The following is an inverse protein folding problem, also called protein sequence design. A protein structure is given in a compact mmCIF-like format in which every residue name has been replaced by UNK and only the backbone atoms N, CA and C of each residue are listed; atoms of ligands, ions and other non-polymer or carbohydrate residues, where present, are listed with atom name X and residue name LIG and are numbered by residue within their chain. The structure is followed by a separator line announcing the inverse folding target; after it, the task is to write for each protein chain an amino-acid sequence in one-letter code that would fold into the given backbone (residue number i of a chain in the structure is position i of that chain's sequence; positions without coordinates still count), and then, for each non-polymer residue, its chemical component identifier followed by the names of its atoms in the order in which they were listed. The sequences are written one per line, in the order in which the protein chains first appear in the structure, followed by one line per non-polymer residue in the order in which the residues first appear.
data_IF_951033972257
#
_entry.id   IF_951033972257
#
_cell.length_a   1.000
_cell.length_b   1.000
_cell.length_c   1.000
_cell.angle_alpha   90.00
_cell.angle_beta   90.00
_cell.angle_gamma   90.00
#
_symmetry.space_group_name_H-M   'P 1'
#
loop_
_entity.id
_entity.type
_entity.pdbx_description
1 polymer ?
#
# COMPACT_ATOMS: atom_id res chain seq x y z
N UNK A 1 -1.85 -26.02 -23.25
CA UNK A 1 -2.37 -26.20 -23.65
C UNK A 1 -2.98 -24.81 -23.20
N UNK A 2 -3.81 -23.51 -23.96
CA UNK A 2 -4.59 -22.86 -23.33
C UNK A 2 -5.90 -22.77 -22.78
N UNK A 3 -6.01 -21.86 -21.42
CA UNK A 3 -7.58 -22.14 -21.13
C UNK A 3 -8.67 -21.37 -21.67
N UNK A 4 -9.63 -21.18 -21.94
CA UNK A 4 -11.12 -20.89 -22.26
C UNK A 4 -10.94 -19.23 -21.20
N UNK A 5 -11.94 -18.68 -21.92
CA UNK A 5 -12.06 -17.24 -21.46
C UNK A 5 -13.39 -18.07 -19.91
N UNK A 6 -14.11 -18.43 -20.17
CA UNK A 6 -14.75 -19.18 -19.29
C UNK A 6 -14.49 -19.85 -18.12
N UNK A 7 -13.16 -20.57 -18.34
CA UNK A 7 -12.34 -20.76 -17.20
C UNK A 7 -11.40 -20.01 -16.37
N UNK A 8 -10.56 -19.31 -17.36
CA UNK A 8 -10.48 -18.17 -16.90
C UNK A 8 -11.45 -17.51 -15.58
N UNK A 9 -12.38 -16.44 -16.05
CA UNK A 9 -13.83 -16.23 -15.33
C UNK A 9 -13.98 -16.83 -13.79
N UNK A 10 -13.69 -18.29 -14.53
CA UNK A 10 -14.06 -19.30 -12.91
C UNK A 10 -13.00 -19.27 -12.02
N UNK A 11 -11.89 -19.25 -12.23
CA UNK A 11 -10.92 -19.24 -11.32
C UNK A 11 -10.83 -17.59 -10.72
N UNK A 12 -10.97 -16.03 -11.49
CA UNK A 12 -11.31 -15.47 -10.75
C UNK A 12 -12.11 -15.22 -9.55
N UNK A 13 -13.88 -15.90 -10.15
CA UNK A 13 -14.66 -15.96 -9.05
C UNK A 13 -14.55 -16.48 -8.01
N UNK A 14 -13.83 -17.82 -8.38
CA UNK A 14 -12.61 -18.87 -7.24
C UNK A 14 -12.03 -18.06 -6.13
N UNK A 15 -11.20 -16.94 -6.85
CA UNK A 15 -10.07 -16.54 -6.05
C UNK A 15 -11.15 -15.00 -5.44
N UNK A 16 -11.97 -14.60 -6.12
CA UNK A 16 -12.88 -13.58 -5.21
C UNK A 16 -13.49 -14.18 -4.00
N UNK A 17 -14.48 -15.34 -4.26
CA UNK A 17 -14.78 -16.20 -2.88
C UNK A 17 -13.88 -16.98 -2.05
N UNK A 18 -12.96 -17.03 -2.19
CA UNK A 18 -11.43 -17.10 -1.59
C UNK A 18 -11.19 -15.88 -0.19
N UNK A 19 -11.77 -15.09 -0.77
CA UNK A 19 -11.24 -13.58 -0.23
C UNK A 19 -10.10 -12.67 -0.52
N UNK A 20 -9.48 -13.35 -1.67
CA UNK A 20 -8.64 -12.33 -2.19
C UNK A 20 -8.84 -10.83 -2.77
N UNK A 21 -9.01 -9.73 -1.67
CA UNK A 21 -9.62 -8.90 -1.88
C UNK A 21 -8.54 -7.99 -2.70
N UNK A 22 -7.56 -8.09 -2.72
CA UNK A 22 -6.47 -7.14 -3.47
C UNK A 22 -6.73 -7.36 -5.13
N UNK A 23 -7.04 -6.21 -6.23
CA UNK A 23 -7.18 -6.85 -7.49
C UNK A 23 -5.98 -7.10 -7.91
N UNK A 24 -4.68 -6.36 -7.40
CA UNK A 24 -3.92 -6.41 -8.25
C UNK A 24 -2.92 -7.83 -7.68
N UNK A 25 -2.99 -8.59 -6.56
CA UNK A 25 -2.40 -9.71 -6.31
C UNK A 25 -3.50 -10.84 -6.84
N UNK A 26 -4.96 -10.60 -6.71
CA UNK A 26 -5.42 -11.42 -7.59
C UNK A 26 -5.46 -11.58 -9.26
N UNK A 27 -4.97 -10.32 -9.57
CA UNK A 27 -4.39 -10.88 -11.32
C UNK A 27 -2.90 -11.29 -10.98
N UNK A 28 -2.41 -11.63 -10.32
CA UNK A 28 -1.07 -12.02 -10.22
C UNK A 28 -1.54 -13.85 -9.80
N UNK A 29 -2.33 -13.53 -9.00
CA UNK A 29 -2.72 -15.16 -8.30
C UNK A 29 -3.36 -15.85 -9.62
N UNK A 30 -4.15 -15.38 -10.43
CA UNK A 30 -5.02 -15.60 -11.40
C UNK A 30 -4.20 -16.33 -12.41
N UNK A 31 -2.94 -15.21 -12.75
CA UNK A 31 -1.98 -15.44 -13.79
C UNK A 31 -1.29 -16.95 -13.41
N UNK A 32 -0.29 -17.06 -11.77
CA UNK A 32 0.05 -17.93 -11.77
C UNK A 32 -0.91 -18.86 -11.90
N UNK A 33 -1.91 -19.27 -11.54
CA UNK A 33 -3.19 -20.43 -11.05
C UNK A 33 -3.44 -20.95 -12.62
N UNK A 34 -3.39 -19.92 -13.49
CA UNK A 34 -3.90 -20.14 -14.72
C UNK A 34 -2.59 -21.00 -15.60
N UNK A 35 -0.95 -20.79 -15.45
CA UNK A 35 -0.20 -20.91 -16.09
C UNK A 35 0.13 -22.51 -15.05
N UNK A 36 -0.26 -22.45 -13.98
CA UNK A 36 -0.12 -24.05 -13.52
C UNK A 36 -1.02 -24.88 -13.59
N UNK A 37 -2.59 -24.52 -14.06
CA UNK A 37 -3.47 -24.90 -14.47
C UNK A 37 -2.96 -25.83 -16.14
N UNK A 38 -2.80 -24.80 -17.09
CA UNK A 38 -2.59 -25.28 -18.56
C UNK A 38 -1.08 -26.42 -18.27
N UNK A 39 0.10 -26.02 -17.84
CA UNK A 39 1.33 -26.96 -17.95
C UNK A 39 0.95 -28.46 -17.34
N UNK A 40 -0.37 -28.15 -16.05
CA UNK A 40 -0.87 -29.48 -15.65
C UNK A 40 -1.43 -30.44 -16.52
N UNK A 41 -2.43 -29.53 -17.13
CA UNK A 41 -3.28 -30.85 -18.14
C UNK A 41 -2.14 -31.01 -19.11
N UNK A 42 -1.15 -29.95 -19.91
CA UNK A 42 -0.49 -30.91 -20.87
C UNK A 42 0.91 -31.56 -20.34
N UNK A 43 1.23 -31.65 -19.02
CA UNK A 43 2.16 -32.38 -18.64
C UNK A 43 1.65 -34.00 -18.23
N UNK A 44 -0.04 -33.50 -17.32
CA UNK A 44 -0.51 -34.78 -16.80
C UNK A 44 -1.67 -35.30 -17.78
N UNK A 45 -1.93 -34.37 -18.43
CA UNK A 45 -2.93 -35.04 -19.46
C UNK A 45 -4.66 -35.37 -18.69
N UNK A 46 -4.85 -34.28 -17.13
CA UNK A 46 -6.01 -34.38 -16.81
C UNK A 46 -6.99 -32.86 -17.04
N UNK A 47 -8.13 -33.49 -16.16
CA UNK A 47 -8.81 -32.94 -16.61
C UNK A 47 -8.88 -31.06 -15.76
N UNK A 48 -9.72 -30.00 -16.46
CA UNK A 48 -9.41 -28.78 -15.68
C UNK A 48 -9.48 -28.88 -14.41
N UNK A 49 -10.66 -29.43 -14.06
CA UNK A 49 -11.34 -29.59 -12.67
C UNK A 49 -10.37 -29.88 -11.32
N UNK A 50 -9.79 -31.38 -12.14
CA UNK A 50 -8.62 -32.00 -11.46
C UNK A 50 -7.17 -30.92 -11.33
N UNK A 51 -6.46 -30.82 -12.20
CA UNK A 51 -5.79 -29.55 -12.52
C UNK A 51 -6.08 -28.46 -11.26
N UNK A 52 -7.33 -27.76 -11.53
CA UNK A 52 -7.76 -26.79 -10.67
C UNK A 52 -7.30 -27.16 -9.14
N UNK A 53 -7.73 -28.58 -9.32
CA UNK A 53 -8.07 -28.87 -7.54
C UNK A 53 -6.31 -28.99 -7.10
N UNK A 54 -5.80 -29.29 -7.85
CA UNK A 54 -4.29 -30.22 -7.72
C UNK A 54 -3.58 -28.93 -7.53
N UNK A 55 -3.84 -28.05 -8.10
CA UNK A 55 -3.45 -26.26 -8.02
C UNK A 55 -3.32 -25.99 -6.79
N UNK A 56 -4.82 -25.79 -6.52
CA UNK A 56 -5.68 -25.25 -5.18
C UNK A 56 -4.62 -25.88 -4.02
N UNK A 57 -4.17 -27.25 -3.90
CA UNK A 57 -3.58 -28.32 -2.83
C UNK A 57 -2.32 -27.64 -2.71
N UNK A 58 -1.84 -27.63 -4.13
CA UNK A 58 -0.30 -26.90 -4.05
C UNK A 58 0.46 -25.61 -3.42
N UNK A 59 -0.62 -25.03 -3.43
CA UNK A 59 -0.88 -23.44 -2.93
C UNK A 59 -1.12 -23.85 -0.95
N UNK A 60 -1.01 -24.77 -0.80
CA UNK A 60 -0.83 -25.57 1.21
C UNK A 60 -2.00 -25.20 1.71
N UNK A 61 -3.38 -25.35 0.72
CA UNK A 61 -5.14 -25.60 1.65
C UNK A 61 -4.82 -27.18 1.23
N UNK A 62 -5.03 -27.63 2.86
CA UNK A 62 -5.32 -28.71 3.62
C UNK A 62 -6.66 -29.39 3.40
N UNK A 63 -7.20 -30.51 2.19
CA UNK A 63 -8.31 -30.60 2.22
C UNK A 63 -8.48 -32.31 2.88
N UNK A 64 -9.55 -32.19 3.55
CA UNK A 64 -9.95 -33.57 4.07
C UNK A 64 -10.93 -34.04 3.25
N UNK A 65 -10.22 -35.24 2.30
CA UNK A 65 -10.64 -35.97 1.81
C UNK A 65 -11.72 -37.24 2.20
N UNK A 66 -11.90 -37.15 3.37
CA UNK A 66 -13.03 -38.42 4.53
C UNK A 66 -14.24 -38.04 4.22
N UNK A 67 -14.88 -39.11 3.52
CA UNK A 67 -16.55 -39.18 3.23
C UNK A 67 -16.88 -38.03 2.29
N UNK A 68 -15.98 -37.12 1.35
CA UNK A 68 -16.94 -36.37 0.71
C UNK A 68 -16.64 -37.64 -0.92
N UNK A 69 -18.43 -37.69 -1.35
CA UNK A 69 -18.19 -38.15 -2.94
C UNK A 69 -17.56 -37.56 -3.87
N UNK A 70 -16.86 -38.00 -5.09
CA UNK A 70 -15.84 -37.59 -5.99
C UNK A 70 -16.69 -36.64 -6.58
N UNK A 71 -17.95 -36.32 -7.01
CA UNK A 71 -19.30 -35.22 -7.59
C UNK A 71 -18.71 -33.67 -6.22
N UNK A 72 -18.63 -34.03 -5.13
CA UNK A 72 -18.65 -32.69 -4.38
C UNK A 72 -17.13 -32.78 -3.99
N UNK A 73 -16.32 -33.16 -4.25
CA UNK A 73 -14.78 -33.26 -3.80
C UNK A 73 -14.53 -31.75 -4.55
N UNK A 74 -14.63 -31.75 -5.78
CA UNK A 74 -14.23 -30.36 -6.45
C UNK A 74 -14.80 -28.91 -5.33
N UNK A 75 -16.30 -28.99 -5.32
CA UNK A 75 -16.79 -27.75 -4.88
C UNK A 75 -15.83 -27.98 -3.19
N UNK A 76 -16.11 -28.86 -2.66
CA UNK A 76 -15.76 -28.98 -1.10
C UNK A 76 -14.38 -28.57 -1.27
N UNK A 77 -13.56 -29.14 -1.54
CA UNK A 77 -11.93 -28.72 -2.08
C UNK A 77 -11.58 -27.80 -2.04
N UNK A 78 -12.10 -26.47 -3.15
CA UNK A 78 -11.86 -25.40 -3.54
C UNK A 78 -12.24 -24.25 -2.30
N UNK A 79 -13.33 -24.51 -1.67
CA UNK A 79 -13.64 -23.30 -0.76
C UNK A 79 -13.17 -23.92 0.72
N UNK A 80 -13.07 -24.65 1.27
CA UNK A 80 -12.45 -25.32 2.76
C UNK A 80 -11.67 -24.35 3.14
N UNK A 81 -10.09 -24.07 2.45
CA UNK A 81 -9.46 -23.70 3.20
C UNK A 81 -8.38 -22.35 2.43
N UNK A 82 -8.45 -21.60 2.72
CA UNK A 82 -7.86 -20.19 2.31
C UNK A 82 -6.62 -19.44 2.65
N UNK A 83 -5.91 -20.85 3.53
CA UNK A 83 -4.83 -20.76 4.36
C UNK A 83 -3.28 -20.56 3.05
N UNK A 84 -3.33 -21.24 1.89
CA UNK A 84 -2.29 -21.11 1.34
C UNK A 84 -2.09 -19.33 0.05
N UNK A 85 -3.86 -18.93 0.11
CA UNK A 85 -3.93 -17.11 -0.53
C UNK A 85 -3.65 -16.24 0.28
N UNK A 86 -3.97 -16.62 1.92
CA UNK A 86 -3.31 -15.97 3.29
C UNK A 86 -2.18 -15.92 2.77
N UNK A 87 -1.38 -16.87 2.93
CA UNK A 87 0.30 -16.78 3.07
C UNK A 87 0.92 -16.09 2.24
N UNK A 88 0.27 -16.73 0.91
CA UNK A 88 0.72 -15.46 -0.20
C UNK A 88 0.65 -14.28 -0.30
N UNK A 89 -0.61 -14.03 0.14
CA UNK A 89 -0.80 -12.69 0.20
C UNK A 89 -0.07 -11.50 1.29
N UNK A 90 0.23 -12.82 2.60
CA UNK A 90 1.66 -11.78 3.23
C UNK A 90 2.89 -11.86 2.77
N UNK A 91 3.06 -12.88 2.22
CA UNK A 91 4.55 -12.64 1.68
C UNK A 91 4.71 -11.73 0.43
N UNK A 92 3.47 -11.48 -0.47
CA UNK A 92 3.60 -10.32 -1.02
C UNK A 92 3.08 -8.87 -0.78
N UNK A 93 2.96 -8.61 0.53
CA UNK A 93 2.65 -7.32 1.56
C UNK A 93 4.35 -7.41 2.31
N UNK A 94 4.92 -8.36 2.14
CA UNK A 94 6.52 -8.53 3.04
C UNK A 94 7.35 -7.81 1.72
N UNK A 95 7.10 -8.39 0.91
CA UNK A 95 7.94 -7.83 -0.81
C UNK A 95 7.66 -7.13 -1.24
N UNK A 96 6.37 -6.46 -1.43
CA UNK A 96 6.41 -4.96 -1.97
C UNK A 96 6.45 -3.98 -0.58
N UNK A 97 6.54 -4.19 0.73
CA UNK A 97 6.78 -3.57 1.73
C UNK A 97 8.90 -2.99 1.94
N UNK A 98 9.14 -4.51 1.45
CA UNK A 98 10.51 -4.40 0.89
C UNK A 98 11.18 -3.43 0.22
N UNK A 99 10.43 -3.48 -0.91
CA UNK A 99 10.64 -3.01 -2.13
C UNK A 99 10.32 -1.42 -1.93
N UNK A 100 9.19 -0.64 -1.53
CA UNK A 100 8.83 0.29 -0.78
C UNK A 100 9.71 1.11 -0.08
N UNK A 101 9.88 0.23 1.19
CA UNK A 101 11.57 0.88 1.67
C UNK A 101 12.60 1.45 0.78
N UNK A 102 12.86 0.48 0.16
CA UNK A 102 14.16 0.56 -1.00
C UNK A 102 14.15 1.54 -1.35
N UNK A 103 12.83 1.67 -2.03
CA UNK A 103 12.56 2.75 -2.89
C UNK A 103 12.62 4.14 -2.68
N UNK A 104 11.82 4.15 -1.30
CA UNK A 104 12.44 5.18 -0.22
C UNK A 104 13.79 5.79 -0.08
N UNK A 105 14.35 5.14 0.40
CA UNK A 105 15.36 5.39 0.41
C UNK A 105 16.16 5.72 -0.11
N UNK A 106 16.36 4.94 -1.23
CA UNK A 106 17.05 4.74 -2.12
C UNK A 106 17.00 6.49 -3.17
N UNK A 107 15.62 7.25 -2.96
CA UNK A 107 15.33 8.36 -3.30
C UNK A 107 15.22 9.46 -2.90
N UNK A 108 15.97 8.96 -1.86
CA UNK A 108 15.35 10.13 -0.66
C UNK A 108 16.89 11.42 -0.59
N UNK A 109 17.98 11.08 -0.55
CA UNK A 109 19.60 12.34 -0.82
C UNK A 109 19.10 13.10 -2.31
N UNK A 110 18.73 11.67 -3.38
CA UNK A 110 18.56 12.91 -4.33
C UNK A 110 17.44 13.93 -4.51
N UNK A 111 16.35 13.49 -3.57
CA UNK A 111 15.56 14.29 -3.69
C UNK A 111 16.03 15.83 -2.55
N UNK A 112 16.33 15.18 -1.87
CA UNK A 112 17.22 16.43 -0.88
C UNK A 112 17.96 17.39 -1.56
N UNK A 113 18.62 17.21 -2.53
CA UNK A 113 19.38 17.82 -3.66
C UNK A 113 18.61 18.30 -4.81
N UNK A 114 17.46 18.40 -4.79
CA UNK A 114 17.28 18.89 -6.48
C UNK A 114 16.67 20.20 -6.01
N UNK A 115 17.20 20.85 -6.78
CA UNK A 115 16.31 22.20 -6.99
C UNK A 115 15.26 22.44 -6.62
N UNK A 116 14.16 21.91 -7.31
CA UNK A 116 12.65 22.27 -6.49
C UNK A 116 12.46 22.17 -4.86
N UNK A 117 12.60 21.32 -4.79
CA UNK A 117 12.96 20.54 -3.09
C UNK A 117 13.16 22.01 -2.72
N UNK A 118 14.78 22.63 -2.77
CA UNK A 118 15.15 23.25 -2.26
C UNK A 118 14.77 24.57 -2.27
N UNK A 119 14.56 24.90 -3.36
CA UNK A 119 13.63 26.37 -3.27
C UNK A 119 12.37 26.50 -2.55
N UNK A 120 11.26 24.90 -2.36
CA UNK A 120 10.37 24.75 -1.73
C UNK A 120 10.54 25.18 -0.47
N UNK A 121 11.40 24.24 0.38
CA UNK A 121 11.67 24.68 1.71
C UNK A 121 12.53 25.62 1.98
N UNK A 122 13.33 26.33 1.36
CA UNK A 122 13.30 28.12 1.82
C UNK A 122 12.24 29.03 1.62
N UNK A 123 11.28 28.68 0.58
CA UNK A 123 10.56 29.52 0.80
C UNK A 123 9.51 29.15 1.56
N UNK A 124 9.58 28.02 2.37
CA UNK A 124 8.48 27.39 3.49
C UNK A 124 9.42 27.89 5.01
N UNK A 125 10.50 28.03 4.96
CA UNK A 125 11.55 28.65 6.16
C UNK A 125 11.09 29.94 5.94
N UNK A 126 11.27 30.83 5.15
CA UNK A 126 11.13 32.03 4.71
C UNK A 126 9.50 32.46 5.49
N UNK A 127 8.59 31.98 4.85
CA UNK A 127 7.48 32.01 5.20
C UNK A 127 6.85 31.81 7.08
N UNK A 128 7.77 30.78 7.15
CA UNK A 128 7.31 30.98 8.78
C UNK A 128 8.49 31.55 9.73
N UNK A 129 9.79 32.09 9.37
CA UNK A 129 10.50 33.06 9.74
C UNK A 129 9.45 34.21 9.90
N UNK A 130 8.90 34.23 8.67
CA UNK A 130 8.14 36.17 8.80
C UNK A 130 6.92 35.97 9.78
N UNK A 131 6.21 34.98 10.27
CA UNK A 131 5.56 34.97 10.58
C UNK A 131 5.72 34.92 12.57
N UNK A 132 6.92 34.26 12.63
CA UNK A 132 7.57 33.97 13.67
C UNK A 132 7.86 35.30 14.41
N UNK A 133 8.65 35.97 13.26
CA UNK A 133 8.97 37.80 14.01
C UNK A 133 7.73 38.21 14.73
N UNK A 134 6.50 38.04 14.03
CA UNK A 134 5.18 39.22 14.49
C UNK A 134 4.64 37.66 15.38
N UNK A 135 4.27 36.37 15.61
CA UNK A 135 3.82 35.90 16.66
C UNK A 135 4.56 34.24 16.44
N UNK A 136 5.18 33.99 17.17
CA UNK A 136 5.81 32.70 17.35
C UNK A 136 4.33 31.65 17.76
N UNK A 137 3.21 31.51 18.24
CA UNK A 137 2.37 30.66 18.30
C UNK A 137 1.15 30.40 16.60
N UNK A 138 1.48 31.61 15.93
CA UNK A 138 1.08 31.26 14.75
C UNK A 138 1.98 30.56 13.61
N UNK A 139 3.59 30.76 13.94
CA UNK A 139 4.15 30.40 12.92
C UNK A 139 4.51 28.87 13.32
N UNK A 140 4.14 27.97 14.76
CA UNK A 140 4.37 26.96 15.44
C UNK A 140 3.15 26.41 14.19
N UNK A 141 2.20 27.09 14.49
CA UNK A 141 0.35 26.17 13.91
C UNK A 141 0.80 26.74 12.10
N UNK A 142 1.21 27.65 11.26
CA UNK A 142 1.24 27.30 10.34
C UNK A 142 2.17 26.30 9.66
N UNK A 143 3.84 26.05 10.36
CA UNK A 143 4.43 24.91 10.40
C UNK A 143 4.26 23.71 10.24
N UNK A 144 3.19 23.48 11.48
CA UNK A 144 2.32 22.03 11.42
C UNK A 144 1.65 21.72 10.14
N UNK A 145 0.60 22.87 9.78
CA UNK A 145 -0.37 22.81 8.71
C UNK A 145 0.56 22.54 7.67
N UNK A 146 1.53 22.83 7.06
CA UNK A 146 2.65 22.96 6.33
C UNK A 146 2.74 21.54 5.82
N UNK A 147 3.33 21.01 7.47
CA UNK A 147 3.87 20.37 7.32
C UNK A 147 3.33 19.02 7.08
N UNK A 148 1.83 18.55 7.33
CA UNK A 148 0.63 17.85 7.15
C UNK A 148 0.10 17.61 5.86
N UNK A 149 0.05 18.93 5.22
CA UNK A 149 -0.69 19.16 4.18
C UNK A 149 -0.39 18.48 3.22
N UNK A 150 1.06 17.91 2.65
CA UNK A 150 1.35 16.42 2.09
C UNK A 150 0.31 15.04 2.51
N UNK A 151 -0.01 14.80 3.55
CA UNK A 151 -1.04 13.72 3.96
C UNK A 151 -1.98 13.62 3.48
N UNK A 152 -2.74 15.41 4.09
CA UNK A 152 -4.63 15.19 3.38
C UNK A 152 -4.37 15.47 1.98
N UNK A 153 -3.38 15.69 1.08
CA UNK A 153 -3.53 15.73 -0.33
C UNK A 153 -3.32 14.01 -0.86
N UNK A 154 -2.57 13.40 -0.27
CA UNK A 154 -1.99 11.63 -0.67
C UNK A 154 -4.12 10.79 -0.32
N UNK A 155 -4.60 11.68 1.23
CA UNK A 155 -5.84 10.82 1.58
C UNK A 155 -7.36 11.16 0.19
N UNK A 156 -6.80 12.59 -0.05
CA UNK A 156 -7.71 13.30 -1.32
C UNK A 156 -7.18 11.79 -2.96
N UNK A 157 -6.30 12.02 -3.07
CA UNK A 157 -5.87 11.32 -4.34
C UNK A 157 -5.92 10.06 -4.38
N UNK A 158 -5.65 9.19 -3.09
CA UNK A 158 -5.96 7.71 -2.66
C UNK A 158 -7.73 7.39 -2.87
N UNK A 159 -8.18 8.08 -2.05
CA UNK A 159 -9.79 7.62 -1.68
C UNK A 159 -10.66 7.44 -2.98
N UNK A 160 -10.49 8.64 -3.75
CA UNK A 160 -11.16 9.21 -4.85
C UNK A 160 -10.97 8.68 -6.47
N UNK A 161 -9.54 7.95 -6.41
CA UNK A 161 -9.07 7.05 -7.53
C UNK A 161 -9.61 5.59 -7.23
N UNK A 162 -10.60 4.81 -8.21
CA UNK A 162 -10.95 4.07 -8.72
C UNK A 162 -10.03 2.49 -8.71
N UNK A 163 -8.74 3.11 -9.13
CA UNK A 163 -7.74 1.85 -9.54
C UNK A 163 -6.96 2.05 -7.83
N UNK A 164 -7.02 2.89 -6.98
CA UNK A 164 -6.04 2.54 -5.61
C UNK A 164 -7.51 2.42 -4.79
N UNK A 165 -8.68 1.69 -5.08
CA UNK A 165 -9.75 0.92 -4.37
C UNK A 165 -9.28 -0.17 -3.64
N UNK A 166 -8.72 -1.16 -3.03
CA UNK A 166 -8.35 -2.45 -2.84
C UNK A 166 -7.36 -2.66 -4.01
N UNK A 167 -6.20 -1.81 -3.88
CA UNK A 167 -4.86 -2.15 -4.51
C UNK A 167 -4.10 -2.15 -3.30
N UNK A 168 -3.39 -3.29 -3.32
CA UNK A 168 -2.17 -3.69 -1.80
C UNK A 168 -0.90 -3.01 -2.04
N UNK A 169 -0.39 -2.39 -3.48
CA UNK A 169 0.30 -1.88 -3.66
C UNK A 169 -0.10 0.00 -3.04
N UNK A 170 -1.23 -0.05 -3.56
CA UNK A 170 -1.26 1.57 -2.96
C UNK A 170 -1.45 2.02 -1.36
N UNK A 171 -2.25 0.60 -1.17
CA UNK A 171 -2.65 0.92 0.65
C UNK A 171 -1.06 0.85 1.32
N UNK A 172 0.26 -0.10 0.84
CA UNK A 172 1.33 -0.20 1.68
C UNK A 172 2.31 1.13 1.12
N UNK A 173 1.91 1.45 0.05
CA UNK A 173 2.44 2.40 -0.10
C UNK A 173 2.18 4.06 0.94
N UNK A 174 0.88 4.09 0.91
CA UNK A 174 -0.33 5.25 2.45
C UNK A 174 0.59 4.74 3.12
N UNK A 175 0.63 3.42 4.03
CA UNK A 175 0.81 2.85 5.42
C UNK A 175 2.35 3.41 5.55
N UNK A 176 3.11 3.22 4.70
CA UNK A 176 5.03 3.49 5.04
C UNK A 176 4.55 5.04 4.83
N UNK A 177 4.21 5.98 4.45
CA UNK A 177 4.22 7.40 4.35
C UNK A 177 3.52 7.80 5.23
N UNK A 178 2.32 7.30 6.27
CA UNK A 178 1.52 7.83 7.14
C UNK A 178 2.28 7.36 8.45
N UNK A 179 3.21 6.59 8.79
CA UNK A 179 4.39 6.44 9.79
C UNK A 179 4.34 7.79 10.59
N UNK A 180 4.97 8.85 9.76
CA UNK A 180 5.36 10.41 10.50
C UNK A 180 4.09 11.43 10.73
N UNK A 181 2.86 10.77 10.57
CA UNK A 181 1.79 11.27 11.70
C UNK A 181 1.90 10.92 12.77
N UNK A 182 2.25 9.60 13.08
CA UNK A 182 1.95 8.81 14.17
C UNK A 182 3.25 9.73 15.14
N UNK A 183 4.26 10.09 14.92
CA UNK A 183 4.94 11.29 14.86
C UNK A 183 4.75 12.57 15.74
N UNK A 184 3.40 12.85 14.92
CA UNK A 184 3.33 13.79 15.08
C UNK A 184 2.11 14.56 16.35
N UNK A 185 1.60 13.26 16.58
CA UNK A 185 0.47 12.90 17.65
C UNK A 185 1.34 12.60 19.22
N UNK A 186 2.35 12.16 19.07
CA UNK A 186 3.07 12.12 20.38
C UNK A 186 3.42 13.75 20.40
N UNK A 187 4.44 13.32 19.76
CA UNK A 187 5.10 15.23 19.57
C UNK A 187 4.13 15.77 20.56
N UNK A 188 2.84 16.03 19.65
CA UNK A 188 1.81 17.76 20.56
C UNK A 188 1.51 16.84 21.99
N UNK A 189 1.46 15.67 22.02
CA UNK A 189 0.84 15.07 23.22
C UNK A 189 2.51 15.56 24.60
N UNK A 190 3.74 15.13 23.99
CA UNK A 190 4.74 15.17 24.96
C UNK A 190 4.96 16.81 24.69
N UNK A 191 4.93 17.74 23.80
CA UNK A 191 5.19 19.11 23.92
C UNK A 191 4.24 19.81 24.78
N UNK A 192 2.70 19.25 25.21
CA UNK A 192 1.90 20.36 25.71
C UNK A 192 2.33 19.57 27.34
N UNK A 193 2.30 18.38 27.50
CA UNK A 193 2.81 17.64 28.69
C UNK A 193 4.49 18.73 29.56
N UNK A 194 5.35 18.65 28.92
CA UNK A 194 6.55 18.69 29.21
C UNK A 194 6.55 20.71 29.65
N UNK A 195 6.01 21.63 28.86
CA UNK A 195 5.71 23.00 28.77
C UNK A 195 4.19 23.46 29.38
N UNK A 196 3.09 22.47 29.94
CA UNK A 196 2.82 22.80 30.85
C UNK A 196 2.34 24.06 31.51
N UNK A 197 3.03 24.73 32.39
CA UNK A 197 3.70 25.42 32.93
C UNK A 197 4.25 26.53 32.64
N UNK A 198 4.71 26.21 31.38
CA UNK A 198 5.53 27.93 30.77
C UNK A 198 4.46 28.95 30.26
N UNK A 199 4.59 30.04 30.24
CA UNK A 199 3.38 30.95 29.45
C UNK A 199 4.79 32.36 29.32
N UNK A 200 4.97 32.37 27.77
CA UNK A 200 4.59 31.51 26.92
C UNK A 200 5.03 30.39 26.19
N UNK A 201 4.81 29.14 26.01
CA UNK A 201 5.03 28.16 25.58
C UNK A 201 6.44 27.98 24.44
N UNK A 202 7.55 27.44 24.52
CA UNK A 202 8.77 27.42 23.73
C UNK A 202 8.19 27.15 22.60
N UNK A 203 7.78 28.09 21.44
CA UNK A 203 6.79 27.41 20.44
C UNK A 203 8.00 27.25 19.23
N UNK A 204 9.31 27.34 19.71
CA UNK A 204 10.64 27.42 18.94
C UNK A 204 10.95 25.59 18.46
N UNK A 205 11.10 24.73 19.54
CA UNK A 205 11.08 23.60 19.94
C UNK A 205 10.28 22.98 18.58
N UNK A 206 8.92 23.43 18.43
CA UNK A 206 7.67 23.19 17.78
C UNK A 206 7.72 23.23 16.39
N UNK A 207 8.44 24.34 16.11
CA UNK A 207 8.88 24.69 14.69
C UNK A 207 9.56 24.22 13.97
N UNK A 208 11.09 24.02 14.96
CA UNK A 208 12.11 23.01 14.05
C UNK A 208 11.94 21.89 13.72
N UNK A 209 11.48 21.35 14.91
CA UNK A 209 10.58 19.58 14.52
C UNK A 209 9.46 19.37 13.25
N UNK A 210 8.43 20.78 13.04
CA UNK A 210 7.82 20.54 11.64
C UNK A 210 8.34 20.74 10.66
N UNK A 211 9.72 21.92 10.76
CA UNK A 211 10.34 21.87 9.84
C UNK A 211 11.40 20.50 9.24
N UNK A 212 11.82 20.15 10.41
CA UNK A 212 12.58 18.65 10.55
C UNK A 212 11.76 17.79 9.49
N UNK A 213 10.58 17.50 9.85
CA UNK A 213 9.43 16.45 9.95
C UNK A 213 9.00 16.46 8.41
N UNK A 214 8.78 17.96 7.74
CA UNK A 214 8.16 18.43 6.71
C UNK A 214 9.41 17.72 5.50
N UNK A 215 10.75 17.58 5.93
CA UNK A 215 11.50 16.97 4.62
C UNK A 215 11.07 15.45 4.55
N UNK A 216 10.84 14.71 5.23
CA UNK A 216 10.22 13.25 5.34
C UNK A 216 8.52 13.35 4.91
N UNK A 217 7.89 13.96 4.72
CA UNK A 217 6.34 14.24 4.80
C UNK A 217 6.65 14.55 3.66
N UNK A 218 7.34 15.82 2.95
CA UNK A 218 7.46 15.96 1.49
C UNK A 218 7.56 14.95 0.27
N UNK A 219 8.85 14.47 0.76
CA UNK A 219 9.63 13.21 0.03
C UNK A 219 8.85 11.86 0.02
N UNK A 220 7.80 11.18 0.97
CA UNK A 220 6.48 10.77 1.25
C UNK A 220 5.67 10.83 -0.21
N UNK A 221 5.41 11.64 0.49
CA UNK A 221 4.35 12.35 -0.73
C UNK A 221 4.56 12.61 -2.33
N UNK A 222 5.97 12.58 -2.21
CA UNK A 222 6.23 12.56 -3.71
C UNK A 222 6.48 10.66 -4.05
N UNK A 223 6.74 10.42 -3.78
CA UNK A 223 6.90 8.20 -3.88
C UNK A 223 5.28 8.36 -3.88
N UNK A 224 4.52 8.14 -2.53
CA UNK A 224 3.08 7.81 -2.95
C UNK A 224 2.18 8.27 -4.37
N UNK A 225 2.41 10.21 -4.76
CA UNK A 225 2.42 10.09 -5.66
C UNK A 225 2.62 9.28 -7.31
N UNK A 226 3.99 8.55 -7.23
CA UNK A 226 4.35 7.94 -8.54
C UNK A 226 3.71 6.70 -8.32
N UNK A 227 3.72 6.03 -7.14
CA UNK A 227 2.90 4.76 -7.32
C UNK A 227 1.16 4.52 -7.41
N UNK A 228 0.76 5.69 -7.60
CA UNK A 228 -0.78 5.92 -7.72
C UNK A 228 -0.80 6.27 -9.62
N UNK A 229 0.17 6.97 -10.06
CA UNK A 229 0.56 6.63 -11.20
C UNK A 229 0.63 5.82 -11.90
N UNK A 230 1.54 5.12 -11.20
CA UNK A 230 2.26 3.38 -11.59
C UNK A 230 0.67 2.39 -12.31
N UNK A 231 -0.11 3.01 -10.71
CA UNK A 231 -1.19 1.77 -10.19
C UNK A 231 -2.26 2.33 -10.98
N UNK A 232 -2.39 3.55 -11.19
CA UNK A 232 -3.40 3.76 -12.37
C UNK A 232 -3.39 3.40 -13.57
N UNK A 233 -1.86 3.40 -14.56
CA UNK A 233 -1.87 2.87 -15.47
C UNK A 233 -2.09 1.67 -15.34
N UNK A 234 -1.60 0.70 -14.50
CA UNK A 234 -1.39 -0.71 -14.73
C UNK A 234 -3.25 -1.33 -14.86
N UNK A 235 -3.90 -0.57 -13.73
CA UNK A 235 -5.42 -0.80 -13.39
C UNK A 235 -6.12 -0.29 -14.86
N UNK A 236 -5.79 0.65 -16.06
CA UNK A 236 -6.17 1.33 -17.16
C UNK A 236 -5.75 0.05 -18.20
N UNK A 237 -4.73 -0.33 -18.25
CA UNK A 237 -4.22 -1.70 -19.22
C UNK A 237 -5.61 -2.93 -18.67
N UNK A 238 -5.76 -3.00 -17.68
CA UNK A 238 -6.60 -3.97 -17.09
C UNK A 238 -8.41 -4.00 -17.62
N UNK A 239 -8.88 -2.60 -17.57
CA UNK A 239 -10.19 -2.68 -18.18
C UNK A 239 -10.35 -1.93 -20.03
N UNK A 240 -9.14 -1.44 -20.33
CA UNK A 240 -9.45 -1.32 -22.07
C UNK A 240 -9.16 -2.73 -22.22
#
# INVERSE_FOLDING_TARGET
MKLTKEEIKYIDNYLIKNKVKFWDVRLELLDHIVSAVEDKIETEGISFNEALLDVHRSFGSQFVEFGVSKTKVFDKGLYQSNIGFKKFIRNKQKELGRKQRKLYWKTFVPFIKSAKFFLEFILVLLLVFLIFQYNQKAAFVVAMIISVAPEAFKIFNGVFSKSSKKSLRVQLAFTLSSLFLSFNYFFIAGFNEVFEDQTPKPYIYGIVFYLFIFIFLRHSFNIYNKIIRENQADYKSMIS
#
